data_IF_885164277738
#
_entry.id   IF_885164277738
#
_cell.length_a   1.000
_cell.length_b   1.000
_cell.length_c   1.000
_cell.angle_alpha   90.00
_cell.angle_beta   90.00
_cell.angle_gamma   90.00
#
_symmetry.space_group_name_H-M   'P 1'
#
loop_
_entity.id
_entity.type
_entity.pdbx_description
1 polymer ?
#
# COMPACT_ATOMS: atom_id res chain seq x y z
N UNK A 1 6.01 -4.82 13.48
CA UNK A 1 4.67 -4.15 12.60
C UNK A 1 3.67 -3.53 13.20
N UNK A 2 2.70 -2.38 12.71
CA UNK A 2 2.04 -1.90 13.31
C UNK A 2 0.93 -2.66 13.32
N UNK A 3 0.33 -2.56 14.51
CA UNK A 3 -0.96 -3.58 14.91
C UNK A 3 -2.46 -1.99 14.84
N UNK A 4 -3.91 -2.51 14.35
CA UNK A 4 -4.75 -1.67 14.64
C UNK A 4 -4.94 -1.43 16.12
N UNK A 5 -5.23 0.08 16.31
CA UNK A 5 -5.82 0.80 17.66
C UNK A 5 -7.12 0.05 17.53
N UNK A 6 -8.01 0.53 18.44
CA UNK A 6 -9.04 0.14 19.56
C UNK A 6 -9.85 0.73 18.23
N UNK A 7 -9.76 1.86 17.81
CA UNK A 7 -10.53 2.61 16.94
C UNK A 7 -10.26 2.05 15.26
N UNK A 8 -9.32 1.55 15.17
CA UNK A 8 -8.78 0.48 13.81
C UNK A 8 -9.67 -0.56 13.66
N UNK A 9 -9.95 -1.08 14.64
CA UNK A 9 -10.23 -2.24 14.67
C UNK A 9 -12.22 -2.06 14.51
N UNK A 10 -12.54 -0.98 15.90
CA UNK A 10 -13.83 -1.00 15.96
C UNK A 10 -14.35 -0.54 14.36
N UNK A 11 -13.57 0.66 13.63
CA UNK A 11 -14.20 0.97 12.66
C UNK A 11 -14.24 -0.30 11.58
N UNK A 12 -12.94 -0.86 11.39
CA UNK A 12 -12.96 -2.11 10.24
C UNK A 12 -14.64 -2.94 10.11
N UNK A 13 -14.63 -3.37 11.77
CA UNK A 13 -15.87 -4.21 12.19
C UNK A 13 -16.99 -3.28 11.95
N UNK A 14 -17.29 -2.14 12.03
CA UNK A 14 -18.55 -1.78 11.62
C UNK A 14 -18.65 -1.75 10.10
N UNK A 15 -17.76 -1.26 9.73
CA UNK A 15 -17.74 -1.30 8.24
C UNK A 15 -18.18 -2.93 7.49
N UNK A 16 -18.04 -4.22 8.43
CA UNK A 16 -18.18 -5.22 7.63
C UNK A 16 -19.40 -5.17 8.35
N UNK A 17 -20.63 -4.63 9.09
CA UNK A 17 -21.91 -5.03 9.20
C UNK A 17 -22.03 -4.34 8.40
N UNK A 18 -22.20 -3.18 8.60
CA UNK A 18 -22.82 -2.04 7.35
C UNK A 18 -22.66 -3.24 5.76
N UNK A 19 -21.49 -3.09 5.37
CA UNK A 19 -21.37 -4.07 4.21
C UNK A 19 -22.75 -5.96 3.77
N UNK A 20 -22.34 -6.00 5.13
CA UNK A 20 -23.57 -7.27 5.40
C UNK A 20 -24.83 -7.11 5.22
N UNK A 21 -25.58 -5.92 6.11
CA UNK A 21 -26.65 -5.63 5.36
C UNK A 21 -26.63 -4.69 4.14
N UNK A 22 -26.16 -4.16 3.04
CA UNK A 22 -25.96 -3.90 1.96
C UNK A 22 -26.28 -5.15 1.16
N UNK A 23 -24.61 -5.88 1.48
CA UNK A 23 -25.22 -7.37 0.41
C UNK A 23 -26.67 -8.22 0.61
N UNK A 24 -27.25 -8.31 1.46
CA UNK A 24 -28.66 -8.51 2.26
C UNK A 24 -29.42 -7.92 1.42
N UNK A 25 -29.47 -6.47 1.18
CA UNK A 25 -30.22 -5.83 0.43
C UNK A 25 -30.13 -6.28 -0.93
N UNK A 26 -29.13 -6.20 -1.65
CA UNK A 26 -28.58 -6.64 -2.86
C UNK A 26 -28.88 -7.75 -3.31
N UNK A 27 -29.15 -8.91 -2.25
CA UNK A 27 -29.81 -9.94 -2.81
C UNK A 27 -31.16 -10.55 -2.69
N UNK A 28 -31.73 -9.38 -2.10
CA UNK A 28 -33.23 -9.38 -1.82
C UNK A 28 -33.73 -8.73 -3.22
N UNK A 29 -33.04 -7.57 -3.88
CA UNK A 29 -33.48 -7.06 -4.66
C UNK A 29 -33.88 -5.51 -4.58
N UNK A 30 -33.60 -5.16 -2.83
CA UNK A 30 -33.53 -3.69 -2.25
C UNK A 30 -32.81 -2.98 -2.91
N UNK A 31 -31.72 -3.32 -3.24
CA UNK A 31 -30.62 -2.21 -4.02
C UNK A 31 -30.27 -3.22 -5.05
N UNK A 32 -30.15 -2.17 -6.52
CA UNK A 32 -30.16 -2.10 -7.49
C UNK A 32 -28.61 -2.19 -8.16
N UNK A 33 -28.58 -2.89 -8.76
CA UNK A 33 -26.57 -2.95 -8.95
C UNK A 33 -25.95 -1.93 -9.19
N UNK A 34 -26.71 -0.08 -9.62
CA UNK A 34 -25.84 1.06 -10.17
C UNK A 34 -25.96 2.03 -8.38
N UNK A 35 -26.91 1.54 -7.68
CA UNK A 35 -27.05 1.86 -6.03
C UNK A 35 -26.39 0.89 -5.02
N UNK A 36 -25.90 -0.47 -5.48
CA UNK A 36 -24.90 -1.11 -4.83
C UNK A 36 -23.28 -0.98 -5.23
N UNK A 37 -23.28 -0.20 -6.63
CA UNK A 37 -21.54 -0.54 -6.88
C UNK A 37 -21.10 0.67 -5.91
N UNK A 38 -21.45 2.05 -6.03
CA UNK A 38 -20.47 2.99 -5.02
C UNK A 38 -20.32 2.22 -3.68
N UNK A 39 -21.43 1.61 -2.76
CA UNK A 39 -20.90 1.05 -1.89
C UNK A 39 -20.03 -0.37 -1.95
N UNK A 40 -20.67 -1.40 -2.64
CA UNK A 40 -19.31 -2.50 -2.89
C UNK A 40 -17.93 -1.59 -3.18
N UNK A 41 -17.98 -1.27 -4.01
CA UNK A 41 -16.48 -0.19 -4.10
C UNK A 41 -15.68 0.20 -2.76
N UNK A 42 -16.16 0.91 -2.24
CA UNK A 42 -15.62 1.39 -0.57
C UNK A 42 -15.20 0.18 0.61
N UNK A 43 -15.58 -1.11 -0.42
CA UNK A 43 -15.11 -2.27 0.60
C UNK A 43 -14.40 -3.54 -0.33
N UNK A 44 -13.98 -2.82 -1.53
CA UNK A 44 -13.10 -3.33 -2.15
C UNK A 44 -13.66 -4.65 -3.34
N UNK A 45 -14.46 -4.36 -3.48
CA UNK A 45 -14.92 -5.73 -4.39
C UNK A 45 -15.63 -4.88 -5.68
N UNK A 46 -15.03 -5.73 -6.53
CA UNK A 46 -15.31 -5.33 -8.10
C UNK A 46 -16.29 -6.38 -8.74
N UNK A 47 -17.41 -6.03 -9.20
CA UNK A 47 -17.93 -6.76 -10.52
C UNK A 47 -16.79 -6.61 -11.69
N UNK A 48 -16.61 -7.99 -12.05
CA UNK A 48 -16.23 -8.02 -13.29
C UNK A 48 -16.71 -9.02 -14.23
N UNK A 49 -16.99 -9.34 -15.54
CA UNK A 49 -17.82 -10.07 -16.55
C UNK A 49 -17.83 -10.99 -16.12
N UNK A 50 -17.46 -12.26 -15.60
CA UNK A 50 -18.07 -13.17 -15.01
C UNK A 50 -17.95 -13.41 -13.40
N UNK A 51 -17.28 -12.83 -12.41
CA UNK A 51 -17.02 -12.41 -10.78
C UNK A 51 -17.08 -11.52 -10.69
N UNK A 52 -17.13 -11.82 -9.23
CA UNK A 52 -16.77 -10.34 -8.10
C UNK A 52 -15.53 -11.02 -7.87
N UNK A 53 -14.90 -9.84 -7.65
CA UNK A 53 -12.80 -10.04 -7.22
C UNK A 53 -13.26 -9.13 -6.22
N UNK A 54 -12.84 -9.40 -5.15
CA UNK A 54 -12.35 -8.69 -3.65
C UNK A 54 -10.96 -8.12 -3.64
N UNK A 55 -10.57 -7.32 -3.24
CA UNK A 55 -9.16 -6.58 -3.36
C UNK A 55 -8.68 -6.36 -2.10
N UNK A 56 -7.96 -7.15 -1.20
CA UNK A 56 -7.29 -6.89 0.14
C UNK A 56 -6.59 -5.97 0.24
N UNK A 57 -6.34 -4.80 0.94
CA UNK A 57 -5.82 -3.88 1.39
C UNK A 57 -4.33 -5.05 2.45
N UNK A 58 -2.83 -4.28 2.16
CA UNK A 58 -1.93 -4.59 2.64
C UNK A 58 -1.25 -3.43 2.34
N UNK A 59 -1.49 -2.53 3.41
CA UNK A 59 -0.88 -1.54 3.46
C UNK A 59 0.84 -1.35 3.72
N UNK A 60 1.63 -0.20 3.01
CA UNK A 60 2.83 -0.60 2.58
C UNK A 60 3.38 -1.71 2.47
N UNK A 61 2.51 -2.84 2.26
CA UNK A 61 3.13 -4.10 1.53
C UNK A 61 3.60 -5.08 2.68
N UNK A 62 3.35 -4.76 3.83
CA UNK A 62 3.74 -5.76 4.87
C UNK A 62 2.74 -6.43 5.70
N UNK A 63 3.26 -7.78 5.65
CA UNK A 63 2.23 -8.93 6.37
C UNK A 63 3.05 -9.50 7.75
N UNK A 64 2.06 -9.83 8.04
CA UNK A 64 2.86 -11.16 9.28
C UNK A 64 2.64 -12.75 8.93
N UNK A 65 2.89 -13.41 9.73
CA UNK A 65 2.45 -15.31 9.16
C UNK A 65 1.14 -15.43 9.91
N UNK A 66 0.55 -14.56 11.14
CA UNK A 66 -1.25 -15.08 11.11
C UNK A 66 -1.43 -14.27 10.13
N UNK A 67 -1.30 -13.45 9.21
CA UNK A 67 -2.49 -12.46 8.40
C UNK A 67 -1.93 -13.62 6.79
N UNK A 68 -0.89 -14.06 6.45
CA UNK A 68 -0.44 -14.68 5.59
C UNK A 68 -1.33 -16.07 5.39
N UNK A 69 -1.56 -16.61 7.03
CA UNK A 69 -2.48 -17.78 6.83
C UNK A 69 -4.01 -17.81 6.58
N UNK A 70 -4.11 -16.25 7.11
CA UNK A 70 -5.53 -15.94 6.91
C UNK A 70 -5.87 -15.92 5.40
N UNK A 71 -5.28 -14.96 4.64
CA UNK A 71 -5.37 -15.03 3.11
C UNK A 71 -5.47 -16.56 2.49
N UNK A 72 -4.34 -17.34 3.41
CA UNK A 72 -4.39 -18.97 2.84
C UNK A 72 -6.11 -19.41 3.00
N UNK A 73 -5.92 -19.62 3.68
CA UNK A 73 -7.71 -19.83 4.92
C UNK A 73 -8.51 -19.05 3.97
N UNK A 74 -8.74 -18.04 3.39
CA UNK A 74 -9.81 -17.13 2.59
C UNK A 74 -9.63 -17.83 1.05
N UNK A 75 -8.55 -18.26 0.53
CA UNK A 75 -8.05 -18.63 -0.40
C UNK A 75 -8.83 -20.61 -0.96
N UNK A 76 -8.91 -21.02 0.28
CA UNK A 76 -9.08 -22.17 -0.03
C UNK A 76 -11.07 -22.55 0.25
N UNK A 77 -11.08 -21.37 1.43
CA UNK A 77 -12.63 -21.59 1.32
C UNK A 77 -13.87 -20.81 0.94
N UNK A 78 -13.28 -20.08 0.31
CA UNK A 78 -14.21 -18.66 -0.59
C UNK A 78 -13.77 -18.53 -1.65
N UNK A 79 -12.62 -18.86 -2.09
CA UNK A 79 -11.77 -18.53 -3.56
C UNK A 79 -11.55 -20.11 -4.37
N UNK A 80 -10.73 -20.00 -5.04
CA UNK A 80 -10.07 -21.11 -5.56
C UNK A 80 -8.56 -22.12 -5.34
N UNK A 81 -8.20 -21.32 -4.24
CA UNK A 81 -7.32 -22.49 -3.52
C UNK A 81 -5.98 -21.34 -3.91
N UNK A 82 -5.84 -20.39 -4.26
CA UNK A 82 -5.01 -19.52 -4.09
C UNK A 82 -5.16 -17.88 -4.81
N UNK A 83 -4.53 -17.26 -4.27
CA UNK A 83 -4.60 -15.06 -4.04
C UNK A 83 -3.46 -14.30 -5.22
N UNK A 84 -4.16 -13.65 -5.78
CA UNK A 84 -2.78 -12.67 -6.59
C UNK A 84 -2.94 -11.82 -6.17
N UNK A 85 -0.94 -11.60 -6.16
CA UNK A 85 -0.41 -10.48 -5.53
C UNK A 85 -0.17 -9.46 -6.18
N UNK A 86 -0.37 -8.36 -6.17
CA UNK A 86 -0.57 -7.20 -7.14
C UNK A 86 0.66 -5.97 -6.73
N UNK A 87 0.95 -5.85 -8.21
CA UNK A 87 2.20 -4.86 -7.98
C UNK A 87 1.74 -3.58 -7.54
N UNK A 88 0.44 -3.13 -6.59
CA UNK A 88 0.73 -2.03 -5.57
C UNK A 88 0.57 -2.82 -4.07
N UNK A 89 0.92 -3.84 -4.13
CA UNK A 89 0.81 -4.52 -2.49
C UNK A 89 -0.28 -4.58 -2.03
N UNK A 90 -1.43 -5.80 -3.07
CA UNK A 90 -2.18 -6.21 -1.76
C UNK A 90 -2.38 -7.12 -2.74
N UNK A 91 -3.69 -7.65 -2.31
CA UNK A 91 -3.88 -9.45 -2.41
C UNK A 91 -5.87 -9.73 -3.33
N UNK A 92 -5.77 -10.26 -4.32
CA UNK A 92 -7.13 -10.20 -4.70
C UNK A 92 -7.56 -11.63 -4.84
N UNK A 93 -8.53 -11.98 -4.51
CA UNK A 93 -9.62 -13.32 -4.75
C UNK A 93 -10.61 -12.54 -5.96
N UNK A 94 -10.31 -13.71 -7.00
CA UNK A 94 -10.78 -13.29 -8.25
C UNK A 94 -12.52 -14.05 -8.21
N UNK A 95 -12.96 -15.00 -7.63
CA UNK A 95 -14.11 -15.32 -7.57
C UNK A 95 -14.89 -16.06 -6.43
N UNK A 96 -15.20 -15.06 -5.56
CA UNK A 96 -16.11 -14.91 -3.82
C UNK A 96 -17.42 -14.89 -5.12
N UNK A 97 -18.01 -15.57 -3.81
CA UNK A 97 -19.63 -15.46 -4.12
C UNK A 97 -19.93 -14.00 -3.31
N UNK A 98 -21.28 -13.53 -3.81
CA UNK A 98 -21.58 -12.13 -3.54
C UNK A 98 -21.74 -12.49 -1.56
N UNK A 99 -22.57 -13.15 -1.26
CA UNK A 99 -22.77 -13.84 -0.50
C UNK A 99 -22.05 -14.38 0.54
N UNK A 100 -20.35 -14.72 0.74
CA UNK A 100 -20.09 -15.12 1.02
C UNK A 100 -18.84 -13.49 1.33
N UNK A 101 -18.82 -12.64 0.57
CA UNK A 101 -18.05 -11.63 1.49
C UNK A 101 -18.08 -10.98 2.24
N UNK A 102 -19.23 -10.86 3.10
CA UNK A 102 -19.21 -10.48 4.27
C UNK A 102 -18.47 -11.37 5.73
N UNK A 103 -18.80 -12.36 5.54
CA UNK A 103 -17.47 -13.51 6.26
C UNK A 103 -16.03 -13.56 6.01
N UNK A 104 -15.90 -13.20 4.32
CA UNK A 104 -14.49 -12.67 4.16
C UNK A 104 -14.09 -11.41 5.03
N UNK A 105 -14.80 -10.29 5.00
CA UNK A 105 -14.20 -9.15 5.39
C UNK A 105 -14.24 -9.43 6.79
N UNK A 106 -15.33 -10.11 7.48
CA UNK A 106 -15.13 -10.45 8.82
C UNK A 106 -13.57 -11.17 9.36
N UNK A 107 -13.17 -12.58 8.94
CA UNK A 107 -12.27 -13.63 8.32
C UNK A 107 -10.80 -12.20 7.96
N UNK A 108 -11.33 -11.23 7.49
CA UNK A 108 -9.69 -10.02 7.89
C UNK A 108 -9.55 -9.58 8.87
N UNK A 109 -10.58 -9.00 9.00
CA UNK A 109 -11.31 -7.98 10.61
C UNK A 109 -10.30 -8.52 11.75
N UNK A 110 -10.08 -9.41 11.81
CA UNK A 110 -10.09 -10.74 12.49
C UNK A 110 -8.56 -10.93 13.16
N UNK A 111 -8.10 -10.41 11.99
CA UNK A 111 -6.41 -10.75 12.12
C UNK A 111 -5.87 -8.86 11.47
N UNK A 112 -6.52 -8.19 11.87
CA UNK A 112 -6.48 -6.75 11.40
C UNK A 112 -6.00 -6.38 9.75
N UNK A 113 -7.14 -6.97 9.31
CA UNK A 113 -7.29 -6.62 8.15
C UNK A 113 -8.06 -6.28 6.70
N UNK A 114 -8.43 -5.11 6.04
CA UNK A 114 -9.59 -4.94 5.69
C UNK A 114 -9.24 -4.49 4.05
N UNK A 115 -10.46 -4.43 3.60
CA UNK A 115 -10.04 -4.38 1.81
C UNK A 115 -10.53 -2.67 1.86
N UNK A 116 -10.66 -1.78 2.68
CA UNK A 116 -11.11 -0.39 2.23
C UNK A 116 -9.87 0.36 1.48
N UNK A 117 -10.30 1.64 0.69
CA UNK A 117 -9.25 1.89 -0.17
C UNK A 117 -8.55 0.68 -1.32
N UNK A 118 -9.18 0.03 -1.43
CA UNK A 118 -8.42 -0.90 -2.79
C UNK A 118 -9.46 -0.52 -3.95
N UNK A 119 -10.37 0.13 -3.76
CA UNK A 119 -11.29 0.47 -4.68
C UNK A 119 -11.86 1.83 -4.95
N UNK A 120 -12.71 2.40 -5.99
CA UNK A 120 -13.28 3.30 -5.96
C UNK A 120 -12.46 4.71 -6.67
N UNK A 121 -12.94 6.07 -6.41
CA UNK A 121 -12.54 7.30 -6.21
C UNK A 121 -11.63 7.93 -5.41
N UNK A 122 -11.40 7.42 -4.78
CA UNK A 122 -10.33 7.92 -3.20
C UNK A 122 -8.84 7.67 -3.37
N UNK A 123 -8.44 8.30 -2.31
CA UNK A 123 -6.99 7.40 -2.03
C UNK A 123 -6.88 6.38 -1.40
N UNK A 124 -5.71 5.90 -2.31
CA UNK A 124 -5.56 4.25 -2.57
C UNK A 124 -4.57 3.80 -1.57
N UNK A 125 -4.72 2.39 -1.34
CA UNK A 125 -3.47 1.81 -0.27
C UNK A 125 -2.21 2.56 -0.78
N UNK A 126 -1.71 3.17 0.19
CA UNK A 126 -0.33 3.57 0.07
C UNK A 126 1.05 2.87 0.41
N UNK A 127 1.54 2.86 -1.19
CA UNK A 127 2.45 1.62 -1.16
C UNK A 127 3.79 2.25 -0.73
N UNK A 128 4.99 1.11 -0.36
CA UNK A 128 6.07 1.77 0.11
C UNK A 128 7.17 0.82 -0.76
N UNK A 129 8.52 1.10 -0.18
CA UNK A 129 9.31 -0.06 -1.05
C UNK A 129 9.29 -1.32 -0.45
N UNK A 130 9.37 -2.25 -1.23
CA UNK A 130 9.53 -3.77 -0.65
C UNK A 130 10.87 -3.81 0.37
N UNK A 131 11.76 -3.42 0.65
CA UNK A 131 12.58 -3.72 1.04
C UNK A 131 12.65 -2.47 2.48
N UNK A 132 11.51 -2.31 2.90
CA UNK A 132 11.14 -0.92 3.89
C UNK A 132 11.43 -1.51 5.75
N UNK A 133 12.63 -0.88 5.93
CA UNK A 133 13.05 -1.20 7.50
C UNK A 133 14.00 -2.33 7.36
N UNK A 134 14.16 -2.93 6.28
CA UNK A 134 15.38 -3.92 6.20
C UNK A 134 16.66 -3.27 5.05
N UNK A 135 16.18 -2.75 3.90
CA UNK A 135 17.52 -2.52 3.22
C UNK A 135 18.77 -1.73 3.82
N UNK A 136 20.04 -2.25 3.23
CA UNK A 136 21.35 -1.69 3.68
C UNK A 136 21.18 0.15 3.16
N UNK A 137 20.49 0.50 2.15
CA UNK A 137 20.48 1.68 2.02
C UNK A 137 19.42 2.61 2.13
N UNK A 138 18.89 2.46 3.44
CA UNK A 138 17.59 3.49 3.75
C UNK A 138 18.12 4.37 4.25
N UNK A 139 17.32 5.54 3.55
CA UNK A 139 17.58 6.71 4.98
C UNK A 139 16.62 7.09 6.18
N UNK A 140 15.66 6.50 5.61
CA UNK A 140 15.11 6.19 6.83
C UNK A 140 13.54 5.33 6.27
N UNK A 141 13.18 4.44 7.47
CA UNK A 141 11.85 3.87 7.02
C UNK A 141 10.72 4.27 6.49
N UNK A 142 10.11 3.99 5.02
CA UNK A 142 9.18 4.72 4.74
C UNK A 142 7.80 4.14 5.49
N UNK A 143 7.40 3.14 6.16
CA UNK A 143 6.21 2.60 6.65
C UNK A 143 5.67 3.34 7.65
N UNK A 144 5.90 3.98 8.53
CA UNK A 144 5.66 5.28 9.62
C UNK A 144 4.59 5.75 8.58
N UNK A 145 5.59 6.94 7.73
CA UNK A 145 4.68 7.53 6.77
C UNK A 145 3.82 7.00 6.25
N UNK A 146 4.14 5.92 5.42
CA UNK A 146 2.68 4.97 5.07
C UNK A 146 1.86 5.41 5.57
N UNK A 147 1.86 4.84 6.79
CA UNK A 147 0.76 4.15 7.62
C UNK A 147 0.06 5.83 8.08
N UNK A 148 0.77 6.92 8.76
CA UNK A 148 -0.05 8.39 8.56
C UNK A 148 -0.57 8.58 7.47
N UNK A 149 0.10 8.48 6.59
CA UNK A 149 -1.12 8.81 5.31
C UNK A 149 -2.20 8.07 5.24
N UNK A 150 -2.23 6.67 5.29
CA UNK A 150 -3.12 5.85 5.79
C UNK A 150 -4.12 6.20 6.41
N UNK A 151 -3.97 6.21 7.85
CA UNK A 151 -4.75 6.72 8.83
C UNK A 151 -5.56 8.36 8.42
N UNK A 152 -4.77 9.27 8.32
CA UNK A 152 -5.26 10.30 7.91
C UNK A 152 -6.34 10.30 6.66
N UNK A 153 -5.68 9.62 5.85
CA UNK A 153 -6.77 9.12 4.59
C UNK A 153 -8.12 8.72 4.57
N UNK A 154 -7.89 7.68 5.72
CA UNK A 154 -9.08 6.69 6.07
C UNK A 154 -10.25 7.19 6.16
N UNK A 155 -11.42 7.34 5.30
CA UNK A 155 -13.00 8.05 5.23
C UNK A 155 -12.46 9.71 5.63
N UNK A 156 -11.72 10.26 5.24
CA UNK A 156 -11.50 11.43 5.10
C UNK A 156 -12.73 12.20 4.11
N UNK A 157 -13.25 12.80 4.66
CA UNK A 157 -14.85 13.72 4.41
C UNK A 157 -14.87 13.84 2.65
N UNK A 158 -13.65 14.71 2.58
CA UNK A 158 -13.43 15.51 1.28
C UNK A 158 -12.85 14.61 0.21
N UNK A 159 -12.09 13.54 0.02
CA UNK A 159 -11.10 12.40 -0.18
C UNK A 159 -12.19 11.38 -0.56
N UNK A 160 -13.28 10.97 -0.21
CA UNK A 160 -14.25 10.22 -0.90
C UNK A 160 -14.60 9.77 -2.41
N UNK A 161 -14.85 11.38 -2.94
CA UNK A 161 -15.29 11.41 -4.14
C UNK A 161 -14.18 12.23 -5.16
N UNK A 162 -12.94 11.61 -4.71
CA UNK A 162 -12.35 12.76 -5.95
C UNK A 162 -12.23 11.95 -7.42
N UNK A 163 -12.14 13.21 -8.34
CA UNK A 163 -12.48 12.63 -9.68
C UNK A 163 -11.61 11.38 -10.52
N UNK A 164 -11.08 11.00 -9.46
CA UNK A 164 -10.28 9.22 -10.14
C UNK A 164 -9.23 8.78 -8.79
N UNK A 165 -9.40 7.34 -8.88
CA UNK A 165 -8.02 6.89 -8.09
C UNK A 165 -7.03 7.74 -7.73
N UNK A 166 -6.81 7.84 -6.55
CA UNK A 166 -5.51 8.31 -6.27
C UNK A 166 -4.70 7.53 -6.00
N UNK A 167 -3.50 7.32 -5.77
CA UNK A 167 -2.40 6.53 -5.62
C UNK A 167 -0.51 7.72 -4.94
N UNK A 168 -0.76 7.16 -3.53
CA UNK A 168 0.97 7.56 -3.27
C UNK A 168 1.66 6.76 -2.81
N UNK A 169 2.87 6.83 -3.16
CA UNK A 169 3.89 5.94 -2.84
C UNK A 169 5.21 6.44 -1.99
N UNK A 170 5.54 5.73 -0.97
CA UNK A 170 6.41 6.51 -0.45
C UNK A 170 8.27 5.31 -0.36
N UNK A 171 9.20 5.90 -0.68
CA UNK A 171 10.35 5.01 -0.53
C UNK A 171 11.63 5.83 0.11
N UNK A 172 12.08 5.25 0.77
CA UNK A 172 13.42 4.97 1.95
C UNK A 172 14.47 5.20 1.48
N UNK A 173 14.35 4.75 0.39
CA UNK A 173 16.16 4.61 -0.40
C UNK A 173 16.25 6.13 -1.22
N UNK A 174 17.54 5.66 -1.73
CA UNK A 174 17.65 6.61 -3.17
C UNK A 174 17.45 5.79 -4.32
N UNK A 175 17.23 4.65 -4.21
CA UNK A 175 16.57 3.55 -5.40
C UNK A 175 15.49 3.68 -5.36
N UNK A 176 14.59 4.16 -6.14
CA UNK A 176 13.00 4.22 -6.22
C UNK A 176 12.15 2.82 -6.25
N UNK A 177 12.33 2.15 -5.63
CA UNK A 177 11.62 0.68 -5.80
C UNK A 177 10.56 0.52 -5.32
N UNK A 178 10.22 1.83 -4.90
CA UNK A 178 8.39 2.00 -4.73
C UNK A 178 7.86 2.55 -5.81
N UNK A 179 8.74 2.68 -7.20
CA UNK A 179 8.19 3.29 -8.67
C UNK A 179 7.51 4.48 -8.32
N UNK A 180 8.21 5.62 -7.39
CA UNK A 180 7.31 6.80 -7.03
C UNK A 180 7.29 7.81 -8.23
N UNK A 181 7.61 8.19 -8.90
CA UNK A 181 7.49 8.52 -10.47
C UNK A 181 6.79 7.77 -11.24
N UNK A 182 5.86 6.89 -11.23
CA UNK A 182 4.93 6.09 -11.37
C UNK A 182 3.53 6.45 -10.52
N UNK A 183 3.50 7.07 -9.92
CA UNK A 183 2.21 7.11 -8.71
C UNK A 183 1.77 9.13 -9.11
N UNK A 184 0.70 8.95 -8.26
CA UNK A 184 -0.39 10.53 -8.47
C UNK A 184 0.65 11.48 -7.64
N UNK A 185 0.72 10.93 -6.16
CA UNK A 185 1.95 11.60 -5.06
C UNK A 185 3.11 10.33 -5.05
N UNK A 186 4.89 10.82 -5.87
CA UNK A 186 5.67 9.90 -4.99
C UNK A 186 6.30 11.24 -3.87
N UNK A 187 7.01 10.45 -2.82
CA UNK A 187 7.29 10.80 -1.72
C UNK A 187 8.77 9.99 -1.79
N UNK A 188 9.93 10.62 -1.96
CA UNK A 188 10.92 10.16 -1.47
C UNK A 188 11.34 10.67 -0.43
N UNK A 189 12.18 9.66 1.01
CA UNK A 189 12.81 10.62 1.43
C UNK A 189 13.92 11.14 1.62
N UNK A 190 14.41 12.11 1.71
CA UNK A 190 16.16 12.98 1.61
C UNK A 190 15.89 13.80 2.81
N UNK A 191 17.32 14.28 3.02
CA UNK A 191 18.03 14.97 4.11
C UNK A 191 18.14 16.34 3.23
N UNK A 192 17.93 17.11 4.41
CA UNK A 192 18.58 18.74 3.87
C UNK A 192 19.78 18.77 3.71
N UNK A 193 20.62 19.74 3.88
CA UNK A 193 22.11 19.57 4.21
C UNK A 193 22.60 20.00 5.55
N UNK A 194 21.50 19.87 6.35
CA UNK A 194 21.37 19.83 8.29
C UNK A 194 21.60 18.64 8.52
N UNK A 195 21.07 17.72 7.21
CA UNK A 195 20.91 16.22 8.09
C UNK A 195 19.55 15.72 8.47
N UNK A 196 18.65 17.03 8.31
CA UNK A 196 17.05 17.18 9.12
C UNK A 196 16.46 15.83 7.79
N UNK A 197 15.66 15.25 8.09
CA UNK A 197 15.28 14.12 7.00
C UNK A 197 13.64 15.09 6.84
N UNK A 198 13.44 15.03 5.75
CA UNK A 198 11.96 15.15 4.84
C UNK A 198 12.00 14.11 3.05
N UNK A 199 11.10 14.91 2.88
CA UNK A 199 10.31 13.98 1.02
C UNK A 199 11.05 15.09 0.07
N UNK A 200 11.41 14.54 -0.98
CA UNK A 200 11.03 15.31 -2.34
C UNK A 200 10.09 15.17 -2.94
N UNK A 201 9.25 15.52 -2.94
CA UNK A 201 7.61 15.57 -3.50
C UNK A 201 7.56 15.55 -5.26
N UNK A 202 6.84 14.15 -5.72
CA UNK A 202 6.60 14.31 -6.80
C UNK A 202 5.26 13.63 -7.25
N UNK A 203 5.03 14.47 -8.21
CA UNK A 203 3.82 14.72 -8.99
C UNK A 203 3.31 14.29 -10.13
N UNK A 204 2.18 13.67 -10.90
CA UNK A 204 1.82 13.33 -11.94
C UNK A 204 2.15 12.21 -12.57
N UNK A 205 2.58 11.42 -11.89
CA UNK A 205 2.98 10.07 -12.49
C UNK A 205 1.95 8.83 -12.63
N UNK A 206 2.03 7.53 -13.54
CA UNK A 206 0.62 6.96 -13.87
C UNK A 206 1.31 5.98 -14.91
N UNK A 207 0.78 4.70 -14.83
CA UNK A 207 0.68 3.43 -15.56
C UNK A 207 -0.34 3.90 -16.65
N UNK A 208 -0.75 2.71 -17.30
CA UNK A 208 -1.58 2.29 -18.02
C UNK A 208 -1.89 2.71 -19.57
N UNK A 209 -2.98 3.27 -20.12
CA UNK A 209 -2.85 3.84 -21.34
C UNK A 209 -2.38 4.71 -21.73
N UNK A 210 -2.33 5.79 -20.91
CA UNK A 210 -0.72 6.63 -21.74
C UNK A 210 0.25 7.50 -20.19
N UNK A 211 1.19 6.51 -20.11
CA UNK A 211 2.34 6.51 -19.03
C UNK A 211 2.94 7.68 -19.21
N UNK A 212 2.92 8.35 -17.86
CA UNK A 212 3.61 9.37 -17.59
C UNK A 212 4.43 9.02 -15.98
N UNK A 213 5.90 10.15 -16.07
CA UNK A 213 6.52 10.33 -15.31
C UNK A 213 6.50 11.63 -14.55
N UNK A 214 6.05 11.09 -13.58
CA UNK A 214 5.93 12.14 -12.28
C UNK A 214 6.99 13.22 -12.24
N UNK A 215 6.77 14.54 -12.45
CA UNK A 215 7.82 15.64 -11.41
C UNK A 215 8.05 16.03 -10.18
N UNK A 216 9.56 16.42 -9.74
CA UNK A 216 9.02 17.27 -8.77
C UNK A 216 8.88 18.29 -8.59
N UNK A 217 8.35 18.86 -7.89
CA UNK A 217 7.31 19.82 -7.82
C UNK A 217 8.17 20.69 -6.22
N UNK A 218 8.55 19.45 -5.60
CA UNK A 218 9.66 20.13 -4.33
C UNK A 218 10.66 19.51 -4.07
N UNK A 219 11.81 19.72 -3.78
CA UNK A 219 12.83 18.62 -3.63
C UNK A 219 13.15 18.77 -1.93
N UNK A 220 12.76 19.30 -1.00
CA UNK A 220 12.60 19.31 0.13
C UNK A 220 11.28 19.94 1.12
N UNK A 221 10.81 19.11 1.19
CA UNK A 221 9.51 19.19 2.07
C UNK A 221 9.82 18.95 4.02
N UNK A 222 9.49 19.63 5.14
CA UNK A 222 10.24 19.17 6.74
C UNK A 222 8.83 18.20 6.60
N UNK A 223 9.25 17.01 6.98
CA UNK A 223 8.24 15.60 7.71
C UNK A 223 7.02 16.10 8.41
N UNK A 224 6.83 17.68 9.16
CA UNK A 224 5.73 18.04 9.74
C UNK A 224 4.67 18.81 8.45
N UNK A 225 5.56 19.04 7.43
CA UNK A 225 4.53 19.91 6.93
C UNK A 225 4.03 18.93 5.87
N UNK A 226 4.11 17.45 6.10
CA UNK A 226 3.53 16.23 4.91
C UNK A 226 2.25 16.43 4.65
N UNK A 227 1.10 16.52 5.75
CA UNK A 227 -0.06 15.84 5.38
C UNK A 227 -0.60 17.48 4.97
N UNK A 228 0.36 18.80 5.46
CA UNK A 228 -0.49 19.79 4.87
C UNK A 228 -0.57 19.94 3.29
N UNK A 229 1.13 19.55 2.77
CA UNK A 229 0.93 19.93 1.35
C UNK A 229 0.36 18.29 0.53
N UNK A 230 0.42 17.45 1.06
CA UNK A 230 -0.34 16.31 0.32
C UNK A 230 -2.13 16.78 -0.14
N UNK A 231 -2.46 17.34 1.36
CA UNK A 231 -3.88 18.16 1.43
C UNK A 231 -3.97 19.07 0.41
N UNK A 232 -3.07 20.07 -0.12
CA UNK A 232 -2.45 20.97 -0.94
C UNK A 232 -3.18 20.59 -2.44
N UNK A 233 -1.99 19.28 -2.50
CA UNK A 233 -1.81 18.71 -4.08
C UNK A 233 -3.50 17.91 -3.87
N UNK A 234 -4.51 17.52 -3.37
CA UNK A 234 -5.40 16.98 -3.47
C UNK A 234 -6.71 17.75 -3.50
N UNK A 235 -6.24 18.85 -2.83
CA UNK A 235 -7.58 20.15 -2.95
C UNK A 235 -7.54 20.67 -4.33
N UNK A 236 -6.37 20.83 -4.82
CA UNK A 236 -6.25 21.54 -6.52
C UNK A 236 -6.79 20.39 -7.56
N UNK A 237 -6.24 19.04 -7.02
CA UNK A 237 -6.26 18.13 -7.92
C UNK A 237 -8.17 17.93 -8.14
N UNK A 238 -8.59 18.55 -6.67
CA UNK A 238 -10.14 17.68 -6.48
C UNK A 238 -11.07 19.12 -7.68
N UNK A 239 -10.32 20.05 -7.24
CA UNK A 239 -11.10 21.30 -7.76
C UNK A 239 -10.76 21.38 -9.34
N UNK A 240 -9.40 20.69 -10.22
CA UNK A 240 -9.55 20.62 -11.35
C UNK A 240 -9.90 20.10 -12.17
N UNK A 241 -9.72 18.86 -11.33
CA UNK A 241 -9.80 17.31 -11.92
C UNK A 241 -10.92 16.73 -12.68
N UNK A 242 -11.02 16.53 -13.98
CA UNK A 242 -11.96 16.55 -14.56
C UNK A 242 -13.07 15.46 -14.26
N UNK A 243 -14.47 15.59 -13.95
CA UNK A 243 -15.46 14.33 -13.76
C UNK A 243 -16.39 13.47 -14.72
N UNK A 244 -16.44 14.44 -15.93
CA UNK A 244 -17.02 14.19 -16.95
C UNK A 244 -16.30 13.47 -17.99
N UNK A 245 -15.44 13.21 -18.06
CA UNK A 245 -14.28 12.05 -18.47
C UNK A 245 -13.15 11.28 -17.90
N UNK A 246 -14.14 9.66 -17.37
CA UNK A 246 -13.29 8.99 -16.25
C UNK A 246 -12.11 8.31 -17.25
N UNK A 247 -11.81 8.93 -18.34
CA UNK A 247 -9.72 8.34 -19.41
C UNK A 247 -9.34 9.45 -18.64
N UNK A 248 -9.75 10.82 -18.92
CA UNK A 248 -9.04 12.10 -18.91
C UNK A 248 -8.78 12.70 -17.23
N UNK A 249 -9.16 11.89 -15.97
CA UNK A 249 -9.68 12.48 -15.10
C UNK A 249 -8.87 12.14 -14.11
N UNK A 250 -7.28 11.56 -14.22
CA UNK A 250 -6.10 11.56 -13.32
C UNK A 250 -5.17 12.67 -13.17
N UNK A 251 -4.95 12.55 -11.99
CA UNK A 251 -4.09 13.75 -12.03
C UNK A 251 -3.29 14.34 -12.83
N UNK A 252 -2.39 12.67 -13.37
CA UNK A 252 -0.95 13.03 -14.64
C UNK A 252 -1.84 13.91 -15.44
N UNK A 253 -2.84 13.75 -16.02
CA UNK A 253 -3.48 14.44 -17.30
C UNK A 253 -3.68 15.64 -16.44
N UNK A 254 -3.77 16.02 -15.82
CA UNK A 254 -4.23 17.76 -15.08
C UNK A 254 -3.02 18.43 -15.41
N UNK A 255 -1.88 17.75 -14.66
CA UNK A 255 -0.03 17.73 -15.02
C UNK A 255 -0.37 18.15 -16.46
N UNK A 256 0.02 17.67 -17.09
CA UNK A 256 -0.31 17.44 -18.25
C UNK A 256 -0.42 18.63 -19.23
N UNK A 257 -2.10 18.93 -19.35
CA UNK A 257 -2.36 20.26 -19.80
C UNK A 257 -2.65 21.07 -19.20
N UNK A 258 -2.63 21.00 -17.83
CA UNK A 258 -1.69 22.88 -17.31
C UNK A 258 -0.39 22.93 -17.19
N UNK A 259 0.09 22.19 -17.41
CA UNK A 259 1.56 22.41 -16.99
C UNK A 259 2.17 22.22 -15.57
N UNK A 260 3.69 21.63 -15.10
CA UNK A 260 4.18 21.52 -13.83
C UNK A 260 4.36 22.64 -13.31
N UNK A 261 4.83 23.93 -13.55
CA UNK A 261 4.59 25.04 -12.87
C UNK A 261 3.45 25.96 -12.65
N UNK A 262 2.87 25.82 -13.69
CA UNK A 262 1.56 26.54 -13.05
C UNK A 262 0.69 25.76 -12.07
N UNK A 263 0.53 24.36 -11.97
CA UNK A 263 -0.10 23.87 -11.05
C UNK A 263 1.28 23.37 -9.93
N UNK A 264 1.98 23.71 -9.78
CA UNK A 264 3.04 23.74 -8.50
C UNK A 264 2.61 25.36 -7.79
N UNK A 265 2.56 26.00 -8.38
CA UNK A 265 1.92 27.54 -8.08
C UNK A 265 0.91 27.80 -7.38
N UNK A 266 0.00 26.98 -7.94
CA UNK A 266 -1.23 26.79 -6.99
C UNK A 266 -1.36 25.90 -6.35
N UNK A 267 -0.26 24.91 -6.07
CA UNK A 267 0.06 24.19 -5.07
C UNK A 267 0.07 25.03 -3.84
N UNK A 268 1.44 25.30 -4.51
CA UNK A 268 2.26 26.45 -3.07
C UNK A 268 1.46 27.34 -2.34
N UNK A 269 0.39 28.04 -3.60
CA UNK A 269 -0.33 28.70 -2.80
C UNK A 269 -1.43 28.53 -1.55
N UNK A 270 -2.37 27.08 -2.42
CA UNK A 270 -2.90 26.75 -1.35
C UNK A 270 -2.35 25.84 0.05
N UNK A 271 -0.70 25.48 -0.38
CA UNK A 271 0.20 25.25 1.07
C UNK A 271 -0.22 26.47 1.62
N UNK A 272 0.23 27.57 1.39
CA UNK A 272 0.79 28.61 2.32
C UNK A 272 -0.49 29.00 2.48
N UNK A 273 -1.88 29.03 2.32
CA UNK A 273 -2.95 29.36 3.26
C UNK A 273 -3.08 28.31 4.35
N UNK A 274 -2.81 26.63 4.03
CA UNK A 274 -3.24 25.85 4.86
C UNK A 274 -2.30 25.56 6.11
N UNK A 275 -1.09 26.27 5.79
CA UNK A 275 0.28 26.62 6.86
C UNK A 275 -0.60 27.14 7.68
N UNK A 276 -1.52 28.24 7.69
CA UNK A 276 -2.17 28.82 8.78
C UNK A 276 -3.14 28.47 9.82
N UNK A 277 -3.25 27.50 9.35
CA UNK A 277 -4.62 26.87 9.84
C UNK A 277 -4.00 25.56 10.44
N UNK A 278 -3.05 25.00 9.94
CA UNK A 278 -2.73 23.59 10.47
C UNK A 278 -1.89 23.51 11.11
N UNK A 279 -1.88 22.64 12.44
CA UNK A 279 -1.65 22.74 14.09
C UNK A 279 0.03 22.16 13.66
N UNK A 280 -0.13 21.20 12.87
CA UNK A 280 1.15 20.43 12.34
C UNK A 280 0.57 18.34 12.41
N UNK A 281 1.56 17.78 12.29
CA UNK A 281 1.23 16.12 13.03
C UNK A 281 1.27 16.23 14.19
N UNK A 282 0.44 15.55 14.78
CA UNK A 282 0.85 14.93 16.17
C UNK A 282 1.98 14.26 16.47
N UNK A 283 2.95 14.82 17.07
CA UNK A 283 4.25 14.31 17.58
C UNK A 283 4.41 13.11 18.16
N UNK A 284 3.29 13.06 19.11
CA UNK A 284 2.69 11.39 19.48
C UNK A 284 2.46 10.30 18.79
N UNK A 285 1.56 10.81 17.90
CA UNK A 285 0.97 9.93 17.10
C UNK A 285 2.50 8.98 15.96
N UNK A 286 3.27 10.24 15.40
CA UNK A 286 4.03 9.93 14.39
C UNK A 286 5.51 9.63 15.31
N UNK A 287 5.88 9.44 16.41
CA UNK A 287 6.53 8.46 17.85
C UNK A 287 6.12 7.51 18.05
N UNK A 288 5.01 7.08 18.30
CA UNK A 288 4.27 5.75 18.11
C UNK A 288 4.59 5.02 16.94
N UNK A 289 4.42 5.46 16.25
CA UNK A 289 4.26 5.09 14.63
C UNK A 289 5.60 4.77 14.28
N UNK A 290 6.57 5.33 14.64
CA UNK A 290 7.82 4.95 14.32
C UNK A 290 8.62 4.21 15.21
N UNK A 291 7.84 3.95 16.39
CA UNK A 291 8.30 2.92 17.64
C UNK A 291 7.64 1.60 17.02
N UNK A 292 6.14 1.41 16.72
CA UNK A 292 5.84 0.12 15.89
C UNK A 292 6.73 -0.55 15.05
N UNK A 293 7.41 0.47 14.30
CA UNK A 293 8.37 -0.28 13.19
C UNK A 293 9.59 -0.33 13.66
N UNK A 294 10.38 0.05 14.64
CA UNK A 294 11.34 -0.20 14.94
C UNK A 294 12.04 -1.45 14.89
N UNK A 295 13.37 -2.03 14.16
CA UNK A 295 13.96 -2.93 14.42
C UNK A 295 14.14 -4.10 15.57
N UNK A 296 13.79 -5.43 14.76
CA UNK A 296 14.19 -6.00 16.14
C UNK A 296 15.24 -6.43 16.60
N UNK A 297 15.40 -6.99 18.00
CA UNK A 297 17.13 -7.15 18.50
C UNK A 297 17.60 -8.32 17.83
N UNK A 298 18.38 -8.24 17.01
CA UNK A 298 18.89 -8.55 15.56
C UNK A 298 19.96 -10.09 16.30
N UNK A 299 20.04 -11.60 16.07
CA UNK A 299 20.90 -12.44 16.36
C UNK A 299 21.93 -12.06 15.76
N UNK A 300 23.08 -11.52 16.53
CA UNK A 300 24.49 -11.61 15.66
C UNK A 300 25.55 -12.68 15.64
N UNK A 301 25.25 -13.85 15.90
CA UNK A 301 25.43 -15.31 16.24
C UNK A 301 25.59 -15.34 14.55
N UNK A 302 27.33 -15.60 14.23
CA UNK A 302 27.34 -16.35 12.93
C UNK A 302 27.63 -18.02 12.47
N UNK A 303 27.52 -18.47 11.89
CA UNK A 303 28.01 -19.98 11.68
C UNK A 303 28.41 -20.26 9.76
N UNK A 304 29.33 -20.46 10.09
CA UNK A 304 29.71 -20.78 8.50
C UNK A 304 28.88 -21.67 7.66
N UNK A 305 27.92 -22.02 8.22
CA UNK A 305 26.66 -23.20 7.00
C UNK A 305 26.51 -22.50 6.03
N UNK A 306 25.96 -21.38 6.30
CA UNK A 306 25.80 -20.49 4.99
C UNK A 306 26.58 -20.49 3.59
N UNK A 307 27.91 -19.60 3.87
CA UNK A 307 29.09 -19.72 3.14
C UNK A 307 29.45 -21.64 2.77
N UNK A 308 29.59 -22.56 3.55
CA UNK A 308 30.12 -23.97 3.57
C UNK A 308 28.89 -24.60 2.17
N UNK A 309 27.86 -24.57 2.33
CA UNK A 309 26.84 -24.55 1.49
C UNK A 309 26.88 -23.83 0.08
N UNK A 310 26.83 -22.61 0.53
CA UNK A 310 27.38 -21.68 -1.14
C UNK A 310 28.33 -21.96 -1.93
N UNK A 311 29.54 -22.44 -0.98
CA UNK A 311 30.72 -23.12 -1.96
C UNK A 311 30.35 -24.30 -2.48
N UNK A 312 29.85 -25.23 -1.72
CA UNK A 312 29.16 -27.27 -2.00
C UNK A 312 28.17 -26.93 -2.95
N UNK A 313 27.16 -25.95 -3.33
CA UNK A 313 26.03 -26.54 -3.92
C UNK A 313 26.32 -25.19 -5.02
N UNK A 314 26.43 -25.41 -6.22
CA UNK A 314 26.53 -24.54 -7.43
C UNK A 314 24.81 -23.85 -7.46
N UNK A 315 23.53 -24.67 -7.48
CA UNK A 315 22.43 -24.39 -7.22
C UNK A 315 22.03 -23.56 -6.52
N UNK A 316 22.61 -23.82 -5.26
CA UNK A 316 22.17 -23.01 -4.05
C UNK A 316 22.67 -21.46 -4.21
N UNK A 317 24.34 -21.42 -4.52
CA UNK A 317 24.87 -20.48 -5.07
C UNK A 317 24.37 -19.07 -5.65
N UNK A 318 23.88 -19.91 -7.24
CA UNK A 318 23.13 -19.28 -8.11
C UNK A 318 21.76 -18.37 -7.44
N UNK A 319 21.06 -19.32 -6.80
CA UNK A 319 19.72 -19.01 -6.23
C UNK A 319 19.96 -17.60 -4.90
N UNK A 320 21.03 -18.13 -4.41
CA UNK A 320 21.50 -16.80 -3.50
C UNK A 320 21.84 -16.01 -4.48
N UNK A 321 22.82 -15.77 -5.21
CA UNK A 321 23.22 -14.08 -6.21
C UNK A 321 21.85 -13.98 -6.93
N UNK A 322 21.12 -14.56 -6.85
CA UNK A 322 20.04 -13.92 -7.67
C UNK A 322 18.65 -13.67 -6.98
N UNK A 323 18.53 -14.14 -5.43
CA UNK A 323 17.47 -13.67 -4.75
C UNK A 323 17.95 -12.90 -3.28
N UNK A 324 19.05 -13.05 -2.90
CA UNK A 324 19.07 -12.22 -1.99
C UNK A 324 19.63 -11.11 -2.09
N UNK A 325 19.12 -9.69 -1.35
CA UNK A 325 20.03 -8.54 -1.04
C UNK A 325 20.40 -8.11 0.34
N UNK A 326 20.95 -7.21 0.23
CA UNK A 326 21.92 -6.94 1.59
C UNK A 326 21.26 -6.31 2.34
N UNK A 327 21.01 -6.81 3.55
CA UNK A 327 19.99 -6.74 4.53
C UNK A 327 21.06 -5.47 5.45
N UNK A 328 20.19 -4.26 6.40
CA UNK A 328 20.75 -3.01 7.20
C UNK A 328 21.74 -3.76 8.03
N UNK A 329 21.19 -4.97 8.70
CA UNK A 329 22.39 -5.91 9.97
C UNK A 329 23.27 -7.32 8.73
N UNK A 330 24.27 -7.02 8.79
CA UNK A 330 25.12 -7.73 8.04
C UNK A 330 24.99 -9.39 8.38
N UNK A 331 24.42 -9.58 9.49
CA UNK A 331 24.04 -11.00 10.00
C UNK A 331 22.49 -11.24 8.85
N UNK A 332 21.88 -11.07 8.42
CA UNK A 332 20.57 -10.98 7.52
C UNK A 332 20.74 -10.75 6.20
N UNK A 333 19.96 -11.21 5.69
CA UNK A 333 19.90 -11.12 4.04
C UNK A 333 18.31 -10.94 3.77
N UNK A 334 18.28 -10.22 2.63
CA UNK A 334 16.42 -10.10 2.26
C UNK A 334 16.32 -10.78 1.32
N UNK A 335 15.14 -11.56 1.54
CA UNK A 335 15.38 -12.90 0.43
C UNK A 335 14.19 -12.88 -0.11
N UNK A 336 14.20 -11.82 -1.48
CA UNK A 336 13.36 -12.17 -2.78
C UNK A 336 12.31 -13.77 -2.98
N UNK A 337 11.30 -13.76 -3.08
CA UNK A 337 10.45 -15.19 -3.39
C UNK A 337 9.97 -14.00 -4.65
N UNK A 338 10.29 -15.26 -5.98
CA UNK A 338 9.31 -14.69 -7.11
C UNK A 338 8.10 -15.64 -7.66
N UNK A 339 6.72 -14.85 -7.11
CA UNK A 339 5.93 -15.52 -7.52
C UNK A 339 5.43 -15.29 -9.42
N UNK A 340 6.81 -15.69 -10.35
CA UNK A 340 6.36 -15.77 -11.73
C UNK A 340 6.98 -17.17 -12.13
N UNK A 341 6.14 -17.94 -11.84
CA UNK A 341 6.39 -19.89 -12.19
C UNK A 341 6.55 -19.52 -13.63
N UNK A 342 7.82 -20.46 -14.50
CA UNK A 342 7.59 -20.71 -15.76
C UNK A 342 6.67 -21.24 -16.01
N UNK A 343 5.74 -20.88 -17.09
CA UNK A 343 4.05 -21.55 -17.79
C UNK A 343 2.90 -20.76 -16.15
N UNK A 344 3.53 -20.50 -15.68
CA UNK A 344 2.05 -20.08 -14.82
C UNK A 344 2.00 -18.34 -14.73
N UNK A 345 0.39 -18.03 -14.14
CA UNK A 345 0.56 -16.70 -14.24
C UNK A 345 1.10 -15.89 -12.74
N UNK A 346 1.86 -14.82 -13.38
CA UNK A 346 2.54 -14.02 -12.72
C UNK A 346 1.76 -13.17 -11.37
N UNK A 347 2.23 -13.96 -10.56
CA UNK A 347 1.56 -13.12 -9.31
C UNK A 347 0.73 -13.98 -8.03
N UNK A 348 0.30 -14.91 -8.78
CA UNK A 348 -0.36 -15.89 -7.78
C UNK A 348 0.34 -16.81 -6.96
N UNK A 349 0.08 -16.90 -5.84
CA UNK A 349 0.43 -18.22 -5.12
C UNK A 349 -0.74 -18.62 -4.35
N UNK A 350 -0.67 -20.24 -4.13
CA UNK A 350 -1.49 -21.11 -3.47
C UNK A 350 -1.34 -21.04 -2.07
N UNK A 351 -2.68 -21.26 -1.64
CA UNK A 351 -3.13 -21.32 -0.24
C UNK A 351 -1.62 -22.02 0.12
N UNK A 352 -1.45 -23.22 -0.49
CA UNK A 352 0.13 -23.94 0.45
C UNK A 352 1.04 -23.15 0.39
N UNK A 353 1.19 -22.19 -0.39
CA UNK A 353 2.62 -21.81 -0.83
C UNK A 353 2.64 -20.54 0.39
N UNK A 354 1.50 -19.80 0.48
CA UNK A 354 1.27 -18.89 1.40
C UNK A 354 1.49 -19.60 2.86
N UNK A 355 1.06 -20.68 3.17
CA UNK A 355 1.19 -21.23 4.69
C UNK A 355 2.69 -21.33 4.82
N UNK A 356 3.72 -21.76 3.33
CA UNK A 356 4.86 -22.20 3.91
C UNK A 356 5.70 -21.12 4.07
N UNK A 357 5.17 -19.78 3.09
CA UNK A 357 5.92 -18.43 3.28
C UNK A 357 5.30 -18.31 4.66
N UNK A 358 4.32 -17.90 5.51
CA UNK A 358 4.16 -18.10 7.06
C UNK A 358 4.85 -18.72 7.87
N UNK A 359 5.30 -19.39 7.41
CA UNK A 359 6.45 -20.76 8.84
C UNK A 359 7.02 -20.49 8.66
N UNK A 360 7.97 -19.76 7.56
CA UNK A 360 9.12 -19.55 6.57
C UNK A 360 9.37 -18.06 7.63
N UNK A 361 8.87 -17.08 7.77
CA UNK A 361 8.76 -15.55 8.43
C UNK A 361 8.65 -15.88 9.53
N UNK A 362 7.56 -16.30 10.88
CA UNK A 362 7.50 -16.85 11.74
C UNK A 362 9.01 -16.96 12.63
N UNK A 363 9.55 -18.39 11.76
CA UNK A 363 10.64 -18.62 12.27
C UNK A 363 12.06 -18.18 11.96
N UNK A 364 12.09 -17.21 10.43
CA UNK A 364 13.33 -17.09 10.33
C UNK A 364 13.55 -15.63 10.08
N UNK A 365 11.77 -14.73 9.88
CA UNK A 365 11.79 -13.34 9.51
C UNK A 365 11.70 -12.61 10.44
N UNK A 366 11.40 -12.89 11.99
CA UNK A 366 10.77 -12.09 12.83
C UNK A 366 9.34 -11.81 12.69
N UNK A 367 8.77 -12.95 12.31
CA UNK A 367 7.65 -12.69 11.69
C UNK A 367 6.56 -11.76 10.40
N UNK A 368 7.94 -11.09 9.68
CA UNK A 368 7.83 -10.03 8.65
C UNK A 368 7.54 -10.86 7.56
N UNK A 369 6.68 -10.59 6.55
CA UNK A 369 6.87 -10.52 4.97
C UNK A 369 6.74 -9.25 4.38
#
# INVERSE_FOLDING_TARGET
MYRYSEFDELFVRRRVEEFRDQVQRRLSGSLTEDEFKPLRLKNGLYLQLHAYMLRVAIPYGTLDARQMRQLAFIADNWDKGFGHFTTRQNVQFNWPKLADVPEILEALADVGMHAIQTSGNCIRNVTADHFAGAAADEISDPRPTAELLRQWSTDHPEFQYLPRKFKIAVSGSPRDRAVTKAHDIGLRMVRNQRGEPGYEVLIGGGLGRTPMIGATVREFLPENDLLAYVESILRVYNLHGRRDNKYKARLKILVHETGVDSLTHEIEDEFAERKKWFAGVDRELVANLKAAFEPPVFDLSRTRAFEDRKERDSDFRVWTDTNLSRHRCSAYAIATVSLKPIGGTPGDATANQMRVLADIAERLAHDEI
#
